data_IF_480555745422
#
_entry.id   IF_480555745422
#
_cell.length_a   1.000
_cell.length_b   1.000
_cell.length_c   1.000
_cell.angle_alpha   90.00
_cell.angle_beta   90.00
_cell.angle_gamma   90.00
#
_symmetry.space_group_name_H-M   'P 1'
#
loop_
_entity.id
_entity.type
_entity.pdbx_description
1 polymer ?
#
# COMPACT_ATOMS: atom_id res chain seq x y z
N UNK A 1 16.13 -8.60 11.01
CA UNK A 1 15.31 -7.44 11.13
C UNK A 1 15.29 -6.31 10.10
N UNK A 2 14.74 -6.05 9.48
CA UNK A 2 14.92 -5.34 8.19
C UNK A 2 13.19 -4.72 8.12
N UNK A 3 13.26 -3.96 6.79
CA UNK A 3 12.20 -2.98 6.35
C UNK A 3 11.56 -3.99 5.43
N UNK A 4 10.06 -3.13 5.46
CA UNK A 4 9.15 -4.04 5.08
C UNK A 4 8.50 -3.09 4.34
N UNK A 5 8.21 -2.56 3.17
CA UNK A 5 7.26 -0.94 2.55
C UNK A 5 6.43 -2.16 1.98
N UNK A 6 4.92 -1.26 2.12
CA UNK A 6 3.90 -1.29 0.77
C UNK A 6 3.27 -0.77 0.47
N UNK A 7 2.70 -0.24 -0.86
CA UNK A 7 2.40 0.47 -1.08
C UNK A 7 0.80 0.35 -1.74
N UNK A 8 -0.49 0.95 -1.43
CA UNK A 8 -1.41 0.04 -2.58
C UNK A 8 -1.59 1.33 -4.01
N UNK A 9 -0.98 0.75 -4.68
CA UNK A 9 -1.19 1.50 -6.23
C UNK A 9 -2.28 1.31 -6.90
N UNK A 10 -2.52 2.04 -7.94
CA UNK A 10 -3.55 1.60 -8.96
C UNK A 10 -3.08 1.25 -10.36
N UNK A 11 -2.94 0.49 -10.63
CA UNK A 11 -2.97 -0.55 -12.18
C UNK A 11 -4.33 -0.19 -13.15
N UNK A 12 -3.73 0.48 -13.81
CA UNK A 12 -5.60 0.83 -15.18
C UNK A 12 -6.72 0.62 -13.98
N UNK A 13 -7.65 -0.13 -13.92
CA UNK A 13 -9.05 -0.26 -13.69
C UNK A 13 -8.81 -0.95 -12.21
N UNK A 14 -7.76 -1.54 -11.91
CA UNK A 14 -7.30 -2.37 -10.85
C UNK A 14 -6.44 -1.66 -10.10
N UNK A 15 -6.12 -2.36 -8.98
CA UNK A 15 -5.27 -1.84 -7.74
C UNK A 15 -4.34 -2.75 -7.20
N UNK A 16 -2.78 -2.69 -6.49
CA UNK A 16 -2.04 -3.54 -6.38
C UNK A 16 -1.27 -3.14 -5.60
N UNK A 17 -0.55 -4.18 -5.02
CA UNK A 17 0.61 -4.00 -3.80
C UNK A 17 1.86 -4.10 -4.08
N UNK A 18 2.60 -2.63 -4.23
CA UNK A 18 3.98 -2.81 -4.29
C UNK A 18 4.48 -2.91 -2.90
N UNK A 19 5.48 -4.07 -3.19
CA UNK A 19 6.61 -4.43 -2.24
C UNK A 19 7.88 -4.79 -3.24
N UNK A 20 8.51 -4.28 -2.56
CA UNK A 20 9.96 -4.49 -3.01
C UNK A 20 10.11 -4.34 -4.48
N UNK A 21 9.40 -3.35 -4.88
CA UNK A 21 9.64 -2.93 -6.39
C UNK A 21 9.06 -3.99 -7.36
N UNK A 22 7.82 -4.49 -7.08
CA UNK A 22 7.32 -5.55 -7.70
C UNK A 22 5.94 -5.47 -7.00
N UNK A 23 5.12 -5.59 -7.98
CA UNK A 23 3.59 -5.69 -7.89
C UNK A 23 2.81 -7.12 -8.30
N UNK A 24 2.78 -7.66 -6.86
CA UNK A 24 2.50 -9.45 -6.80
C UNK A 24 0.89 -9.31 -7.36
N UNK A 25 0.21 -9.39 -6.98
CA UNK A 25 -1.50 -9.04 -7.77
C UNK A 25 -2.04 -8.22 -8.26
N UNK A 26 -3.05 -8.50 -8.57
CA UNK A 26 -4.47 -7.52 -8.84
C UNK A 26 -5.53 -7.73 -8.17
N UNK A 27 -6.22 -6.50 -7.45
CA UNK A 27 -7.36 -6.74 -6.82
C UNK A 27 -8.57 -5.76 -7.43
N UNK A 28 -9.86 -5.71 -7.46
CA UNK A 28 -10.79 -5.23 -8.53
C UNK A 28 -11.20 -3.72 -7.66
N UNK A 29 -10.77 -3.76 -5.99
CA UNK A 29 -10.94 -2.23 -5.23
C UNK A 29 -9.60 -2.31 -4.67
N UNK A 30 -10.40 -0.61 -4.09
CA UNK A 30 -8.60 -0.36 -2.66
C UNK A 30 -8.54 -1.15 -1.84
N UNK A 31 -9.80 -1.14 -1.70
CA UNK A 31 -10.35 -1.90 -0.26
C UNK A 31 -9.43 -2.99 -0.16
N UNK A 32 -9.76 -4.15 -1.00
CA UNK A 32 -9.19 -5.42 -1.17
C UNK A 32 -7.54 -5.33 -1.36
N UNK A 33 -6.96 -4.50 -2.22
CA UNK A 33 -5.66 -4.48 -2.43
C UNK A 33 -5.07 -4.32 -0.74
N UNK A 34 -5.65 -3.17 -0.31
CA UNK A 34 -5.57 -2.63 1.06
C UNK A 34 -5.30 -3.74 2.63
N UNK A 35 -6.32 -4.38 2.07
CA UNK A 35 -6.33 -6.15 3.12
C UNK A 35 -5.24 -6.78 2.71
N UNK A 36 -5.31 -7.00 1.42
CA UNK A 36 -3.88 -8.14 1.33
C UNK A 36 -2.56 -7.60 1.61
N UNK A 37 -2.85 -6.16 1.93
CA UNK A 37 -1.12 -5.39 2.16
C UNK A 37 -1.14 -5.88 3.99
N UNK A 38 -2.04 -5.58 4.42
CA UNK A 38 -2.57 -5.78 6.10
C UNK A 38 -2.03 -7.36 6.20
N UNK A 39 -2.42 -8.22 5.56
CA UNK A 39 -2.17 -9.69 6.05
C UNK A 39 -0.58 -9.52 5.76
N UNK A 40 -0.17 -8.93 4.24
CA UNK A 40 1.45 -9.45 4.35
C UNK A 40 2.46 -8.52 6.03
N UNK A 41 1.89 -7.58 5.81
CA UNK A 41 2.43 -6.48 6.37
C UNK A 41 2.29 -7.47 8.10
N UNK A 42 0.84 -7.91 8.44
CA UNK A 42 1.05 -8.65 9.90
C UNK A 42 1.81 -9.44 9.91
N UNK A 43 2.34 -10.55 9.10
CA UNK A 43 3.46 -11.27 8.71
C UNK A 43 4.40 -10.68 9.07
N UNK A 44 4.71 -9.76 8.40
CA UNK A 44 6.36 -9.42 8.31
C UNK A 44 6.70 -8.82 10.09
N UNK A 45 5.58 -7.94 10.38
CA UNK A 45 5.67 -7.39 11.63
C UNK A 45 6.01 -8.66 12.12
N UNK A 46 5.01 -10.02 12.61
CA UNK A 46 5.60 -10.89 13.51
C UNK A 46 7.22 -11.81 13.34
N UNK A 47 7.43 -11.50 12.03
CA UNK A 47 8.87 -11.73 11.69
C UNK A 47 9.72 -10.68 12.23
N UNK A 48 9.43 -9.82 12.76
CA UNK A 48 10.36 -8.57 13.46
C UNK A 48 10.72 -7.62 12.88
N UNK A 49 10.08 -7.24 11.26
CA UNK A 49 10.28 -6.47 10.82
C UNK A 49 9.79 -5.15 11.15
N UNK A 50 10.29 -3.48 10.72
CA UNK A 50 9.53 -2.92 10.77
C UNK A 50 8.62 -2.27 9.29
N UNK A 51 7.47 -2.18 9.54
CA UNK A 51 6.75 -2.05 8.22
C UNK A 51 6.08 -0.54 8.10
N UNK A 52 6.14 -0.47 6.60
CA UNK A 52 5.22 1.09 6.43
C UNK A 52 4.67 1.06 5.07
N UNK A 53 3.47 0.77 5.38
CA UNK A 53 2.59 0.80 4.71
C UNK A 53 1.78 2.13 4.49
N UNK A 54 1.41 2.02 2.97
CA UNK A 54 1.30 3.78 2.59
C UNK A 54 -0.18 3.44 1.41
N UNK A 55 -1.31 4.09 1.77
CA UNK A 55 -2.36 4.51 0.62
C UNK A 55 -2.50 5.39 0.14
N UNK A 56 -1.85 5.62 -0.85
CA UNK A 56 -2.23 6.77 -1.35
C UNK A 56 -3.45 7.64 -1.94
N UNK A 57 -4.02 8.60 -1.76
CA UNK A 57 -5.61 9.05 -2.00
C UNK A 57 -5.59 8.88 -3.31
N UNK A 58 -6.57 8.04 -3.83
CA UNK A 58 -6.84 8.26 -5.58
C UNK A 58 -5.46 7.76 -6.19
N UNK A 59 -5.16 8.64 -7.06
CA UNK A 59 -4.06 8.44 -8.03
C UNK A 59 -2.68 8.66 -7.51
N UNK A 60 -1.54 8.23 -7.30
CA UNK A 60 -1.03 8.36 -6.44
C UNK A 60 -0.42 9.72 -7.03
N UNK A 61 0.28 10.83 -6.69
CA UNK A 61 1.22 11.72 -7.07
C UNK A 61 -0.63 13.07 -6.86
N UNK A 62 -1.41 12.90 -6.31
CA UNK A 62 -1.87 14.02 -5.74
C UNK A 62 -2.27 14.17 -4.77
N UNK A 63 -1.79 14.70 -4.56
CA UNK A 63 -2.12 15.38 -3.65
C UNK A 63 -2.56 15.77 -3.19
N UNK A 64 -2.46 16.34 -2.86
CA UNK A 64 -2.99 16.71 -2.26
C UNK A 64 -3.44 17.44 -1.98
N UNK A 65 -3.40 17.94 -1.91
CA UNK A 65 -3.96 18.43 -1.60
C UNK A 65 -4.32 18.09 -0.17
N UNK A 66 -4.68 17.97 -0.60
CA UNK A 66 -4.96 17.81 0.34
C UNK A 66 -5.09 17.46 1.36
N UNK A 67 -4.65 17.54 1.13
CA UNK A 67 -4.58 17.32 1.66
C UNK A 67 -4.44 17.40 1.73
N UNK A 68 -3.97 17.52 1.68
CA UNK A 68 -3.05 17.64 2.31
C UNK A 68 -3.43 17.86 3.21
N UNK A 69 -3.72 17.80 3.44
CA UNK A 69 -3.84 17.57 3.82
C UNK A 69 -4.27 17.46 4.55
N UNK A 70 -4.20 17.28 4.92
CA UNK A 70 -4.82 16.26 5.09
C UNK A 70 -4.08 15.67 5.73
N UNK A 71 -4.08 15.43 5.91
CA UNK A 71 -3.94 14.86 6.35
C UNK A 71 -4.42 13.70 6.41
N UNK A 72 -4.36 13.61 6.69
CA UNK A 72 -4.21 12.76 7.03
C UNK A 72 -4.34 12.33 7.38
#
# INVERSE_FOLDING_TARGET
>A
MGLAEYMIVAQGDEWGVLHDGSIKNRYATKESAFEAAVAAASLAIREGHEVHLSVPDRAAGNQTALGAKNPS
#
